data_IF_843504021890
#
_entry.id   IF_843504021890
#
_cell.length_a   1.000
_cell.length_b   1.000
_cell.length_c   1.000
_cell.angle_alpha   90.00
_cell.angle_beta   90.00
_cell.angle_gamma   90.00
#
_symmetry.space_group_name_H-M   'P 1'
#
loop_
_entity.id
_entity.type
_entity.pdbx_description
1 polymer ?
#
# COMPACT_ATOMS: atom_id res chain seq x y z
N UNK A 1 15.89 -0.50 1.84
CA UNK A 1 16.37 0.89 2.45
C UNK A 1 17.70 0.60 3.56
N UNK A 2 17.39 0.12 4.57
CA UNK A 2 18.60 0.79 5.44
C UNK A 2 20.08 0.21 5.38
N UNK A 3 20.33 -0.79 5.26
CA UNK A 3 21.58 -1.43 4.55
C UNK A 3 22.06 -0.57 3.37
N UNK A 4 20.91 -0.48 2.56
CA UNK A 4 20.89 0.73 1.14
C UNK A 4 21.82 2.35 1.92
N UNK A 5 21.02 2.94 2.67
CA UNK A 5 21.00 4.28 3.61
C UNK A 5 22.56 4.23 3.82
N UNK A 6 23.06 3.41 4.70
CA UNK A 6 24.27 2.62 5.18
C UNK A 6 25.59 3.03 4.42
N UNK A 7 25.14 2.35 3.53
CA UNK A 7 25.98 2.27 2.34
C UNK A 7 26.55 3.27 1.75
N UNK A 8 25.37 4.36 1.96
CA UNK A 8 25.52 5.56 0.38
C UNK A 8 26.08 6.53 1.60
N UNK A 9 26.27 6.39 2.96
CA UNK A 9 26.36 7.19 4.17
C UNK A 9 25.47 8.88 4.32
N UNK A 10 23.85 8.19 4.13
CA UNK A 10 23.06 9.09 4.01
C UNK A 10 22.86 9.26 5.35
N UNK A 11 22.53 10.75 6.18
CA UNK A 11 21.91 10.67 7.40
C UNK A 11 20.29 10.26 7.55
N UNK A 12 19.77 9.75 8.46
CA UNK A 12 18.71 9.25 8.85
C UNK A 12 17.74 10.48 8.78
N UNK A 13 16.50 10.02 8.01
CA UNK A 13 15.63 10.45 7.94
C UNK A 13 14.60 10.05 6.91
N UNK A 14 13.74 10.43 7.18
CA UNK A 14 12.27 9.31 6.26
C UNK A 14 12.49 9.89 4.50
N UNK A 15 12.71 10.89 4.00
CA UNK A 15 13.25 11.31 3.11
C UNK A 15 14.45 10.24 2.18
N UNK A 16 15.40 10.03 3.30
CA UNK A 16 16.55 8.94 3.14
C UNK A 16 15.89 7.63 2.84
N UNK A 17 15.04 7.19 4.16
CA UNK A 17 14.51 5.74 3.83
C UNK A 17 13.94 5.77 2.91
N UNK A 18 13.17 6.45 2.56
CA UNK A 18 12.13 6.50 1.11
C UNK A 18 12.83 6.18 -0.49
N UNK A 19 14.17 7.20 -0.10
CA UNK A 19 14.36 7.38 -1.60
C UNK A 19 15.62 5.73 -1.59
N UNK A 20 15.70 5.05 -0.07
CA UNK A 20 16.20 3.36 -0.24
C UNK A 20 15.40 2.43 -0.32
N UNK A 21 14.08 2.56 -0.65
CA UNK A 21 13.01 1.80 -0.28
C UNK A 21 13.23 1.14 -2.20
N UNK A 22 12.72 -0.31 -2.46
CA UNK A 22 12.43 -0.93 -3.48
C UNK A 22 11.80 -0.29 -4.74
N UNK A 23 10.82 0.39 -3.90
CA UNK A 23 9.72 1.48 -4.56
C UNK A 23 10.03 2.78 -4.68
N UNK A 24 11.48 3.07 -4.47
CA UNK A 24 11.88 4.73 -5.13
C UNK A 24 11.63 5.29 -5.61
N UNK A 25 10.49 6.89 -5.89
CA UNK A 25 10.59 7.02 -7.12
C UNK A 25 9.05 6.54 -8.01
N UNK A 26 8.58 5.30 -7.45
CA UNK A 26 6.87 5.39 -7.71
C UNK A 26 6.38 5.52 -6.65
N UNK A 27 5.51 6.34 -6.95
CA UNK A 27 3.90 6.84 -6.03
C UNK A 27 2.89 5.96 -5.22
N UNK A 28 3.16 6.18 -4.06
CA UNK A 28 2.29 4.79 -2.82
C UNK A 28 1.46 5.08 -3.40
N UNK A 29 0.67 3.89 -2.77
CA UNK A 29 -0.45 3.46 -3.40
C UNK A 29 -1.81 3.97 -2.65
N UNK A 30 -2.67 4.31 -3.40
CA UNK A 30 -3.89 5.05 -2.52
C UNK A 30 -5.15 3.66 -2.15
N UNK A 31 -5.33 2.99 -2.78
CA UNK A 31 -5.28 1.77 -2.65
C UNK A 31 -5.34 0.29 -2.37
N UNK A 32 -5.62 -0.59 -1.55
CA UNK A 32 -4.95 -2.18 -1.37
C UNK A 32 -6.28 -3.02 -1.42
N UNK A 33 -6.48 -3.76 -2.59
CA UNK A 33 -7.01 -4.61 -2.64
C UNK A 33 -6.54 -6.53 -2.16
N UNK A 34 -7.03 -6.72 -1.30
CA UNK A 34 -6.62 -8.26 -0.89
C UNK A 34 -7.91 -8.78 -0.85
N UNK A 35 -7.53 -10.24 -1.74
CA UNK A 35 -8.36 -10.92 -2.17
C UNK A 35 -8.24 -12.52 -0.97
N UNK A 36 -9.22 -12.99 -1.31
CA UNK A 36 -9.10 -14.54 -0.80
C UNK A 36 -9.85 -14.55 1.02
N UNK A 37 -10.60 -12.93 1.45
CA UNK A 37 -10.72 -13.32 2.52
C UNK A 37 -10.00 -13.50 4.17
N UNK A 38 -8.79 -12.96 3.89
CA UNK A 38 -8.16 -12.62 4.94
C UNK A 38 -8.09 -11.11 5.20
N UNK A 39 -7.85 -10.60 6.70
CA UNK A 39 -7.74 -9.68 6.44
C UNK A 39 -6.71 -9.11 7.74
N UNK A 40 -5.41 -8.79 6.61
CA UNK A 40 -3.96 -8.70 7.24
C UNK A 40 -3.31 -8.32 5.84
N UNK A 41 -2.20 -7.36 6.06
CA UNK A 41 -1.84 -7.07 4.77
C UNK A 41 -0.06 -7.81 4.80
N UNK A 42 -0.13 -8.97 5.82
CA UNK A 42 0.97 -10.18 5.92
C UNK A 42 2.41 -9.38 5.42
N UNK A 43 3.06 -8.11 5.37
CA UNK A 43 4.12 -7.03 5.15
C UNK A 43 3.98 -7.22 3.77
N UNK A 44 2.87 -6.94 3.19
CA UNK A 44 2.98 -6.38 1.66
C UNK A 44 2.95 -4.38 1.80
N UNK A 45 4.75 -3.91 1.58
CA UNK A 45 4.40 -2.88 1.63
C UNK A 45 4.20 -1.79 2.46
N UNK A 46 4.76 -1.93 4.14
CA UNK A 46 4.11 -1.61 5.46
C UNK A 46 4.54 0.03 5.35
N UNK A 47 5.80 0.40 4.73
CA UNK A 47 5.55 1.93 4.48
C UNK A 47 4.63 2.78 3.42
N UNK A 48 4.79 2.00 2.43
CA UNK A 48 4.31 2.94 1.37
C UNK A 48 2.49 2.88 1.47
N UNK A 49 1.99 1.78 2.31
CA UNK A 49 0.47 1.23 2.96
C UNK A 49 0.21 2.07 4.18
N UNK A 50 0.88 3.22 4.60
CA UNK A 50 0.74 4.08 5.85
C UNK A 50 -0.62 4.18 5.97
N UNK A 51 -0.82 5.24 4.47
CA UNK A 51 -1.89 6.48 4.21
C UNK A 51 -2.83 5.52 2.51
N UNK A 52 -2.88 4.37 2.69
CA UNK A 52 -3.50 3.53 1.58
C UNK A 52 -4.95 3.07 2.48
N UNK A 53 -6.18 2.95 1.66
CA UNK A 53 -7.35 2.15 1.85
C UNK A 53 -7.60 1.06 1.47
N UNK A 54 -7.72 -0.19 2.26
CA UNK A 54 -7.59 -1.42 2.56
C UNK A 54 -9.21 -2.23 2.60
N UNK A 55 -8.70 -2.76 1.38
CA UNK A 55 -10.16 -3.09 0.72
C UNK A 55 -9.94 -4.36 0.80
N UNK A 56 -10.22 -5.33 1.33
CA UNK A 56 -10.73 -6.75 2.10
C UNK A 56 -11.80 -7.51 1.35
N UNK A 57 -11.47 -8.33 0.41
CA UNK A 57 -12.83 -9.42 -0.14
C UNK A 57 -12.69 -10.79 -0.01
N UNK A 58 -13.50 -11.74 0.59
CA UNK A 58 -13.53 -12.79 0.25
C UNK A 58 -13.66 -13.87 -0.89
N UNK A 59 -14.03 -12.81 -1.81
CA UNK A 59 -13.61 -13.18 -3.68
C UNK A 59 -12.96 -14.02 -3.84
N UNK A 60 -12.03 -15.18 -4.17
CA UNK A 60 -10.88 -15.61 -4.45
C UNK A 60 -10.93 -15.05 -6.31
N UNK A 61 -8.45 -14.75 -5.69
CA UNK A 61 -8.17 -14.18 -6.70
C UNK A 61 -8.46 -14.20 -8.43
N UNK A 62 -8.91 -16.20 -8.87
CA UNK A 62 -9.13 -16.52 -10.21
C UNK A 62 -11.09 -15.84 -10.22
N UNK A 63 -11.46 -15.75 -9.54
CA UNK A 63 -12.94 -15.41 -9.42
C UNK A 63 -13.12 -13.39 -9.51
N UNK A 64 -11.93 -13.29 -9.23
CA UNK A 64 -12.05 -11.29 -9.25
C UNK A 64 -11.69 -10.87 -10.40
N UNK A 65 -13.17 -10.58 -10.64
CA UNK A 65 -13.83 -9.50 -11.98
C UNK A 65 -13.72 -8.49 -12.30
N UNK A 66 -14.21 -7.66 -13.12
CA UNK A 66 -14.77 -6.07 -13.34
C UNK A 66 -15.57 -5.74 -12.50
N UNK A 67 -16.77 -6.76 -11.79
CA UNK A 67 -17.53 -6.22 -10.62
C UNK A 67 -16.89 -6.08 -9.32
N UNK A 68 -15.91 -7.04 -9.04
CA UNK A 68 -15.20 -7.28 -7.64
C UNK A 68 -14.49 -5.95 -7.92
N UNK A 69 -14.01 -5.12 -9.13
CA UNK A 69 -13.14 -4.02 -9.40
C UNK A 69 -13.84 -3.00 -8.77
N UNK A 70 -15.31 -3.01 -9.39
CA UNK A 70 -15.86 -1.80 -9.41
C UNK A 70 -16.71 -1.83 -8.12
N UNK A 71 -16.80 -2.41 -7.13
CA UNK A 71 -16.93 -2.74 -5.91
C UNK A 71 -15.80 -2.12 -5.14
N UNK A 72 -14.08 -2.75 -5.21
CA UNK A 72 -13.41 -1.78 -4.25
C UNK A 72 -13.32 -0.52 -4.76
N UNK A 73 -13.39 -0.46 -6.34
CA UNK A 73 -13.22 1.50 -6.11
C UNK A 73 -14.57 2.18 -5.70
N UNK A 74 -15.76 1.75 -5.91
CA UNK A 74 -17.27 2.17 -5.06
C UNK A 74 -16.72 2.62 -3.74
N UNK A 75 -16.24 1.50 -2.84
CA UNK A 75 -15.34 1.59 -1.59
C UNK A 75 -14.32 3.08 -1.42
N UNK A 76 -13.53 2.72 -2.41
CA UNK A 76 -12.62 3.55 -2.54
C UNK A 76 -12.99 5.22 -2.09
N UNK A 77 -14.01 5.46 -3.12
CA UNK A 77 -14.32 6.58 -3.56
C UNK A 77 -15.29 7.18 -2.27
N UNK A 78 -15.91 6.51 -1.68
CA UNK A 78 -16.84 6.82 -0.53
C UNK A 78 -16.13 6.96 1.25
N UNK A 79 -14.53 6.43 0.73
CA UNK A 79 -13.49 6.55 2.17
C UNK A 79 -13.34 8.17 2.16
N UNK A 80 -13.29 8.65 2.99
CA UNK A 80 -12.75 10.39 3.33
C UNK A 80 -11.24 10.18 3.92
N UNK A 81 -10.40 11.00 2.73
CA UNK A 81 -8.75 10.57 3.70
C UNK A 81 -8.69 11.60 4.21
N UNK A 82 -8.16 11.82 5.38
CA UNK A 82 -7.79 12.80 6.27
C UNK A 82 -6.13 12.94 6.05
N UNK A 83 -5.13 11.62 6.08
CA UNK A 83 -3.62 11.41 5.90
C UNK A 83 -2.82 11.98 6.75
N UNK A 84 -3.63 11.41 7.97
CA UNK A 84 -3.05 11.87 9.91
C UNK A 84 -3.73 13.24 10.30
N UNK A 85 -4.33 13.77 9.32
CA UNK A 85 -4.75 15.13 9.89
C UNK A 85 -5.94 15.49 11.17
#
# INVERSE_FOLDING_TARGET
AVRTMMKKKLPSSEKNIIACLDTAGIPDPDLVIRTGGRTRLSGFMPWQTVYSELYFTKTLWPDFNEKELDKAIGFFNQTQRNFGK
#
